data_IF_112007212941
#
_entry.id   IF_112007212941
#
_cell.length_a   1.000
_cell.length_b   1.000
_cell.length_c   1.000
_cell.angle_alpha   90.00
_cell.angle_beta   90.00
_cell.angle_gamma   90.00
#
_symmetry.space_group_name_H-M   'P 1'
#
loop_
_entity.id
_entity.type
_entity.pdbx_description
1 polymer ?
#
# COMPACT_ATOMS: atom_id res chain seq x y z
N UNK A 1 -25.36 -31.55 -15.58
CA UNK A 1 -23.94 -32.03 -15.65
C UNK A 1 -22.64 -31.06 -15.88
N UNK A 2 -23.16 -30.47 -17.23
CA UNK A 2 -21.67 -29.94 -17.79
C UNK A 2 -22.17 -28.24 -17.29
N UNK A 3 -22.90 -27.50 -16.87
CA UNK A 3 -23.63 -26.28 -16.62
C UNK A 3 -22.92 -26.42 -14.78
N UNK A 4 -22.61 -27.11 -14.18
CA UNK A 4 -21.91 -27.49 -12.98
C UNK A 4 -20.43 -27.20 -13.35
N UNK A 5 -19.98 -27.91 -13.89
CA UNK A 5 -18.57 -28.20 -14.24
C UNK A 5 -18.18 -26.85 -14.65
N UNK A 6 -18.58 -26.11 -15.52
CA UNK A 6 -18.70 -24.70 -16.38
C UNK A 6 -18.57 -23.70 -15.08
N UNK A 7 -19.49 -23.48 -14.36
CA UNK A 7 -19.58 -22.76 -13.44
C UNK A 7 -17.99 -22.96 -12.21
N UNK A 8 -17.77 -24.18 -11.91
CA UNK A 8 -16.69 -24.80 -11.10
C UNK A 8 -14.95 -24.11 -11.85
N UNK A 9 -15.10 -24.52 -13.11
CA UNK A 9 -14.27 -23.84 -13.84
C UNK A 9 -13.90 -22.33 -13.78
N UNK A 10 -15.01 -21.84 -13.84
CA UNK A 10 -15.06 -20.46 -13.76
C UNK A 10 -14.30 -19.68 -12.47
N UNK A 11 -14.93 -20.82 -11.41
CA UNK A 11 -14.35 -20.13 -10.07
C UNK A 11 -12.97 -20.64 -10.12
N UNK A 12 -12.41 -21.65 -10.55
CA UNK A 12 -11.16 -22.04 -10.20
C UNK A 12 -10.08 -21.10 -10.60
N UNK A 13 -10.71 -20.61 -12.04
CA UNK A 13 -9.89 -19.51 -12.92
C UNK A 13 -9.83 -17.95 -12.77
N UNK A 14 -11.37 -17.84 -11.65
CA UNK A 14 -11.13 -16.25 -10.94
C UNK A 14 -10.23 -16.22 -9.57
N UNK A 15 -10.32 -17.76 -8.53
CA UNK A 15 -9.47 -17.82 -7.77
C UNK A 15 -7.87 -18.00 -8.15
N UNK A 16 -7.70 -18.08 -9.14
CA UNK A 16 -6.01 -18.49 -9.70
C UNK A 16 -5.51 -17.02 -9.85
N UNK A 17 -6.57 -16.19 -11.00
CA UNK A 17 -6.57 -14.57 -11.22
C UNK A 17 -6.26 -13.92 -9.67
N UNK A 18 -7.26 -14.08 -8.92
CA UNK A 18 -7.42 -13.85 -7.47
C UNK A 18 -5.99 -13.77 -6.75
N UNK A 19 -5.58 -15.12 -6.74
CA UNK A 19 -3.81 -15.49 -6.15
C UNK A 19 -2.80 -14.71 -7.11
N UNK A 20 -2.81 -14.25 -7.94
CA UNK A 20 -2.06 -13.72 -9.51
C UNK A 20 -2.11 -12.15 -8.80
N UNK A 21 -2.90 -11.71 -8.78
CA UNK A 21 -3.14 -9.99 -7.93
C UNK A 21 -3.01 -10.07 -6.67
N UNK A 22 -2.84 -11.21 -5.62
CA UNK A 22 -2.69 -10.88 -4.43
C UNK A 22 -0.96 -11.27 -4.41
N UNK A 23 -0.28 -12.05 -5.17
CA UNK A 23 1.04 -11.97 -4.99
C UNK A 23 1.99 -10.53 -5.77
N UNK A 24 1.08 -9.60 -6.58
CA UNK A 24 1.26 -8.99 -7.11
C UNK A 24 1.30 -7.38 -6.02
N UNK A 25 0.31 -7.40 -5.27
CA UNK A 25 0.04 -6.73 -4.20
C UNK A 25 0.80 -7.02 -3.01
N UNK A 26 1.36 -8.13 -2.58
CA UNK A 26 2.56 -8.06 -1.97
C UNK A 26 3.85 -7.88 -2.30
N UNK A 27 3.73 -8.09 -3.43
CA UNK A 27 5.31 -7.55 -4.01
C UNK A 27 5.28 -6.01 -3.67
N UNK A 28 3.73 -5.33 -4.20
CA UNK A 28 4.04 -3.81 -3.81
C UNK A 28 4.28 -3.94 -2.06
N UNK A 29 3.58 -4.34 -1.77
CA UNK A 29 3.62 -4.22 0.21
C UNK A 29 5.25 -4.27 0.43
N UNK A 30 5.76 -5.26 0.10
CA UNK A 30 7.19 -5.19 0.37
C UNK A 30 8.00 -4.09 -0.20
N UNK A 31 7.91 -3.76 -1.26
CA UNK A 31 8.25 -2.21 -1.80
C UNK A 31 8.28 -1.19 -1.22
N UNK A 32 6.83 -1.04 -0.44
CA UNK A 32 6.27 0.43 0.15
C UNK A 32 7.36 0.12 1.54
N UNK A 33 6.93 -1.43 2.40
CA UNK A 33 7.87 -1.74 3.42
C UNK A 33 9.28 -1.20 3.17
N UNK A 34 10.33 -1.37 2.36
CA UNK A 34 11.58 -1.31 1.86
C UNK A 34 11.18 0.30 2.00
N UNK A 35 10.77 0.79 1.03
CA UNK A 35 10.67 2.59 0.81
C UNK A 35 10.88 2.79 2.17
N UNK A 36 9.84 2.98 2.55
CA UNK A 36 9.84 3.30 4.33
C UNK A 36 11.02 3.15 4.98
N UNK A 37 11.74 1.86 4.94
CA UNK A 37 12.95 1.44 6.07
C UNK A 37 13.93 2.22 6.17
N UNK A 38 14.30 2.06 4.40
CA UNK A 38 15.45 3.55 3.55
C UNK A 38 15.10 4.71 3.71
N UNK A 39 13.74 5.40 3.99
CA UNK A 39 13.59 6.52 4.35
C UNK A 39 13.34 7.08 2.81
N UNK A 40 13.12 6.62 1.74
CA UNK A 40 12.90 6.59 0.11
C UNK A 40 12.01 6.78 0.10
N UNK A 41 11.23 8.04 0.00
CA UNK A 41 9.66 8.14 -0.31
C UNK A 41 9.50 8.29 -1.43
N UNK A 42 10.24 8.46 -2.40
CA UNK A 42 10.36 8.87 -3.76
C UNK A 42 9.58 7.65 -4.82
N UNK A 43 8.39 7.60 -5.31
CA UNK A 43 7.66 6.51 -5.72
C UNK A 43 6.88 5.92 -4.64
N UNK A 44 6.61 6.09 -3.41
CA UNK A 44 5.47 6.18 -2.72
C UNK A 44 3.51 6.20 -2.78
N UNK A 45 3.96 7.65 -3.89
CA UNK A 45 2.44 7.54 -4.23
C UNK A 45 2.14 6.45 -5.14
N UNK A 46 2.93 6.40 -6.36
CA UNK A 46 2.61 5.23 -7.41
C UNK A 46 2.27 4.04 -6.78
N UNK A 47 3.34 3.73 -5.70
CA UNK A 47 3.11 2.13 -5.48
C UNK A 47 1.93 2.36 -4.63
N UNK A 48 1.28 3.09 -3.58
CA UNK A 48 0.08 3.56 -3.12
C UNK A 48 -1.71 2.70 -4.39
N UNK A 49 -1.21 4.04 -5.69
CA UNK A 49 -2.01 3.91 -6.26
C UNK A 49 -2.16 2.83 -6.97
N UNK A 50 -0.66 1.89 -7.16
CA UNK A 50 -0.64 0.57 -8.11
C UNK A 50 -1.70 -0.54 -7.16
N UNK A 51 -1.34 -0.52 -5.64
CA UNK A 51 -1.85 -1.44 -4.88
C UNK A 51 -3.66 -0.85 -4.65
N UNK A 52 -4.00 0.35 -4.79
CA UNK A 52 -5.43 0.46 -4.53
C UNK A 52 -6.14 -0.29 -5.91
N UNK A 53 -5.67 -0.02 -7.33
CA UNK A 53 -5.86 -0.60 -7.99
C UNK A 53 -6.08 -2.19 -8.80
N UNK A 54 -5.42 -2.85 -7.87
CA UNK A 54 -4.84 -3.92 -7.54
C UNK A 54 -6.24 -4.53 -6.45
N UNK A 55 -6.43 -4.03 -5.56
CA UNK A 55 -7.29 -4.12 -4.49
C UNK A 55 -8.67 -4.21 -5.08
N UNK A 56 -8.97 -3.14 -6.14
CA UNK A 56 -10.24 -3.39 -6.69
C UNK A 56 -11.03 -4.04 -7.64
N UNK A 57 -9.65 -4.85 -8.04
CA UNK A 57 -9.89 -6.24 -9.15
C UNK A 57 -9.89 -7.32 -8.16
N UNK A 58 -9.65 -7.31 -6.84
CA UNK A 58 -9.59 -8.11 -6.11
C UNK A 58 -10.72 -8.15 -5.33
N UNK A 59 -11.43 -7.09 -5.04
CA UNK A 59 -12.72 -7.16 -4.70
C UNK A 59 -13.82 -7.30 -5.63
N UNK A 60 -13.26 -7.00 -7.08
CA UNK A 60 -14.44 -7.26 -7.90
C UNK A 60 -14.71 -9.22 -8.46
N UNK A 61 -13.66 -9.75 -8.46
CA UNK A 61 -13.25 -11.29 -8.49
C UNK A 61 -14.04 -12.09 -6.84
N UNK A 62 -14.02 -11.51 -5.93
CA UNK A 62 -14.67 -11.78 -4.99
C UNK A 62 -16.01 -11.56 -4.18
N UNK A 63 -16.37 -10.54 -5.79
CA UNK A 63 -18.21 -10.32 -5.79
C UNK A 63 -18.48 -11.82 -6.40
N UNK A 64 -17.86 -11.81 -7.63
CA UNK A 64 -17.99 -12.38 -8.66
C UNK A 64 -17.94 -13.99 -7.64
N UNK A 65 -16.95 -13.99 -7.33
CA UNK A 65 -16.73 -16.13 -6.48
C UNK A 65 -18.25 -15.82 -5.87
N UNK A 66 -18.49 -15.01 -4.71
CA UNK A 66 -19.72 -14.89 -4.18
C UNK A 66 -20.91 -15.85 -4.64
N UNK A 67 -21.02 -14.99 -5.96
CA UNK A 67 -22.41 -15.25 -6.89
C UNK A 67 -21.97 -16.78 -7.26
N UNK A 68 -20.98 -17.46 -8.00
CA UNK A 68 -20.77 -18.50 -8.21
C UNK A 68 -20.71 -19.50 -7.06
N UNK A 69 -20.00 -19.35 -5.94
CA UNK A 69 -20.07 -20.06 -4.94
C UNK A 69 -21.66 -20.34 -4.62
N UNK A 70 -22.47 -19.14 -4.48
CA UNK A 70 -24.03 -19.58 -4.09
C UNK A 70 -24.90 -20.27 -5.19
N UNK A 71 -24.75 -20.63 -6.52
CA UNK A 71 -24.98 -21.18 -7.36
C UNK A 71 -24.21 -22.58 -7.45
N UNK A 72 -22.90 -22.62 -6.85
CA UNK A 72 -22.75 -23.78 -6.87
C UNK A 72 -23.45 -24.42 -5.78
N UNK A 73 -23.35 -24.25 -4.23
CA UNK A 73 -23.47 -24.96 -3.29
C UNK A 73 -24.80 -25.57 -3.20
N UNK A 74 -26.11 -25.35 -3.56
CA UNK A 74 -27.02 -26.05 -3.68
C UNK A 74 -26.69 -27.25 -4.48
N UNK A 75 -25.86 -28.04 -4.98
CA UNK A 75 -25.78 -28.81 -6.01
C UNK A 75 -25.08 -29.93 -5.44
N UNK A 76 -23.70 -29.36 -4.60
CA UNK A 76 -22.56 -30.30 -3.98
C UNK A 76 -22.50 -30.59 -2.82
N UNK A 77 -23.10 -31.95 -2.71
CA UNK A 77 -22.87 -33.15 -1.34
C UNK A 77 -21.16 -33.50 -0.93
N UNK A 78 -20.40 -32.92 -1.23
CA UNK A 78 -19.20 -32.90 -0.67
C UNK A 78 -17.96 -32.49 -1.38
N UNK A 79 -18.29 -31.00 -0.82
CA UNK A 79 -17.32 -30.29 -1.19
C UNK A 79 -16.47 -29.91 -3.19
N UNK A 80 -16.14 -28.47 -2.73
CA UNK A 80 -16.01 -28.07 -4.14
C UNK A 80 -14.38 -28.44 -5.37
N UNK A 81 -13.83 -29.24 -4.35
CA UNK A 81 -12.66 -29.90 -5.04
C UNK A 81 -11.58 -29.29 -3.93
N UNK A 82 -10.60 -30.40 -3.98
CA UNK A 82 -8.94 -29.41 -3.65
C UNK A 82 -8.87 -28.52 -3.78
N UNK A 83 -8.80 -28.49 -5.50
CA UNK A 83 -8.25 -27.19 -6.10
C UNK A 83 -8.90 -25.58 -5.57
N UNK A 84 -9.96 -26.05 -5.53
CA UNK A 84 -10.57 -24.70 -4.98
C UNK A 84 -10.67 -24.57 -3.49
N UNK A 85 -9.75 -25.42 -2.73
CA UNK A 85 -9.55 -25.45 -1.28
C UNK A 85 -8.19 -24.83 -1.21
N UNK A 86 -7.40 -25.51 -2.02
CA UNK A 86 -6.12 -25.06 -2.29
C UNK A 86 -5.82 -23.81 -2.48
N UNK A 87 -6.12 -23.24 -3.50
CA UNK A 87 -6.24 -21.69 -3.85
C UNK A 87 -7.08 -20.35 -2.84
N UNK A 88 -8.17 -21.22 -2.20
CA UNK A 88 -8.41 -20.33 -1.03
C UNK A 88 -7.73 -19.73 0.32
N UNK A 89 -7.08 -21.03 0.36
CA UNK A 89 -6.28 -21.26 1.86
C UNK A 89 -4.66 -20.53 1.26
N UNK A 90 -4.00 -20.56 0.06
CA UNK A 90 -2.74 -19.87 -0.77
C UNK A 90 -3.50 -18.17 -0.43
N UNK A 91 -4.54 -17.99 -1.27
CA UNK A 91 -5.22 -16.44 -0.92
C UNK A 91 -5.36 -16.24 0.56
N UNK A 92 -5.75 -16.95 1.47
CA UNK A 92 -5.89 -16.41 2.70
C UNK A 92 -3.97 -16.14 3.72
N UNK A 93 -3.45 -16.59 3.93
CA UNK A 93 -1.82 -16.85 3.71
C UNK A 93 -1.32 -15.89 2.76
N UNK A 94 -1.75 -15.17 1.65
CA UNK A 94 -1.23 -13.86 0.84
C UNK A 94 -1.56 -12.87 1.99
N UNK A 95 -2.98 -12.43 2.00
CA UNK A 95 -3.88 -11.92 2.96
C UNK A 95 -3.00 -11.35 4.41
N UNK A 96 -2.97 -12.82 4.94
CA UNK A 96 -2.03 -12.35 6.48
C UNK A 96 -0.47 -11.74 6.39
N UNK A 97 0.08 -12.62 4.92
CA UNK A 97 1.67 -11.55 4.99
C UNK A 97 1.40 -10.56 4.64
N UNK A 98 0.32 -10.18 3.75
CA UNK A 98 0.69 -8.57 3.46
C UNK A 98 -0.11 -7.73 4.35
N UNK A 99 -1.35 -8.04 5.20
CA UNK A 99 -1.41 -7.59 6.46
C UNK A 99 -0.16 -7.02 7.47
N UNK A 100 0.50 -8.22 7.57
CA UNK A 100 1.66 -8.28 8.33
C UNK A 100 2.59 -6.89 8.34
N UNK A 101 3.12 -7.00 6.89
CA UNK A 101 3.75 -5.80 6.14
C UNK A 101 3.53 -4.47 6.28
N UNK A 102 1.85 -4.16 5.97
CA UNK A 102 1.49 -2.97 6.10
C UNK A 102 1.32 -2.72 7.75
N UNK A 103 1.30 -3.61 8.63
CA UNK A 103 1.34 -2.98 9.86
C UNK A 103 2.42 -2.73 10.40
N UNK A 104 3.55 -3.08 9.65
CA UNK A 104 5.06 -2.52 10.16
C UNK A 104 5.41 -1.53 9.35
N UNK A 105 4.74 -1.06 7.56
CA UNK A 105 5.05 -0.22 7.09
C UNK A 105 4.10 1.15 7.64
N UNK A 106 3.24 1.08 8.22
CA UNK A 106 2.32 1.60 8.89
C UNK A 106 3.00 2.25 10.53
N UNK A 107 3.86 1.35 11.08
CA UNK A 107 4.92 1.45 12.21
C UNK A 107 5.90 2.64 11.91
N UNK A 108 6.71 2.43 10.58
CA UNK A 108 7.37 2.90 9.87
C UNK A 108 6.95 4.53 9.86
N UNK A 109 5.76 4.68 9.36
CA UNK A 109 5.43 5.44 8.53
C UNK A 109 5.12 7.03 9.67
N UNK A 110 4.75 6.27 10.82
CA UNK A 110 4.28 6.96 12.17
C UNK A 110 5.93 7.53 12.58
N UNK A 111 6.67 6.94 12.83
CA UNK A 111 8.12 7.09 12.85
C UNK A 111 8.84 8.35 12.10
N UNK A 112 8.60 7.98 10.68
CA UNK A 112 9.26 8.84 9.59
C UNK A 112 8.22 10.38 9.97
N UNK A 113 7.14 10.49 10.78
CA UNK A 113 6.24 11.25 10.72
C UNK A 113 6.73 12.35 12.01
N UNK A 114 7.04 11.54 13.38
CA UNK A 114 7.66 12.18 14.70
C UNK A 114 9.19 12.70 14.28
N UNK A 115 10.38 11.76 13.63
CA UNK A 115 11.22 12.49 13.50
C UNK A 115 10.79 13.75 12.39
N UNK A 116 10.14 13.97 11.43
CA UNK A 116 10.19 14.97 10.71
C UNK A 116 9.54 16.38 11.65
N UNK A 117 8.47 15.73 12.69
CA UNK A 117 7.83 16.96 13.29
C UNK A 117 8.85 17.38 14.74
N UNK A 118 9.78 16.37 14.65
CA UNK A 118 11.11 17.28 16.28
C UNK A 118 12.38 18.08 15.03
N UNK A 119 12.26 17.80 13.23
CA UNK A 119 13.36 18.28 12.68
C UNK A 119 12.64 19.97 12.17
N UNK A 120 11.36 20.18 11.37
CA UNK A 120 10.37 21.00 11.62
C UNK A 120 10.55 21.78 13.02
N UNK A 121 10.30 21.60 14.42
CA UNK A 121 10.46 22.13 15.69
C UNK A 121 11.89 22.54 15.72
N UNK A 122 13.01 22.10 15.40
CA UNK A 122 14.30 22.45 15.52
C UNK A 122 14.26 23.64 14.01
N UNK A 123 14.13 23.49 13.24
CA UNK A 123 14.04 24.72 12.45
C UNK A 123 13.50 25.71 12.51
N UNK A 124 12.44 25.82 13.06
CA UNK A 124 11.65 26.96 13.68
C UNK A 124 11.56 27.45 15.03
N UNK A 125 12.45 26.59 16.21
CA UNK A 125 12.87 27.11 17.03
C UNK A 125 14.74 27.60 16.99
N UNK A 126 14.91 26.90 15.73
CA UNK A 126 16.21 27.66 15.51
C UNK A 126 16.56 29.54 15.12
N UNK A 127 16.71 29.87 16.50
CA UNK A 127 17.07 31.50 16.39
C UNK A 127 17.51 32.39 15.35
N UNK A 128 18.25 31.63 14.62
CA UNK A 128 19.18 32.66 13.38
C UNK A 128 18.34 32.65 12.33
N UNK A 129 17.53 31.57 12.04
CA UNK A 129 16.70 30.70 10.71
C UNK A 129 15.58 32.06 11.28
N UNK A 130 14.87 32.07 12.32
CA UNK A 130 13.62 33.19 12.90
C UNK A 130 14.16 34.67 12.75
N UNK A 131 14.78 34.64 13.39
CA UNK A 131 15.84 36.93 12.83
C UNK A 131 15.72 36.95 11.30
N UNK A 132 16.62 35.67 10.50
CA UNK A 132 16.62 36.04 9.52
C UNK A 132 15.21 36.53 8.79
N UNK A 133 14.48 35.52 8.81
CA UNK A 133 12.64 35.59 8.37
C UNK A 133 12.63 36.44 9.09
N UNK A 134 12.45 37.34 10.12
CA UNK A 134 11.59 38.55 10.53
C UNK A 134 12.46 39.74 10.49
N UNK A 135 13.42 39.45 9.83
CA UNK A 135 14.51 40.79 9.31
C UNK A 135 14.64 41.77 10.65
N UNK A 136 14.88 40.70 11.79
CA UNK A 136 15.85 41.16 13.07
C UNK A 136 17.09 40.37 13.42
N UNK A 137 17.39 39.66 12.34
CA UNK A 137 18.65 39.84 12.04
C UNK A 137 19.46 41.14 11.67
N UNK A 138 20.88 41.49 12.24
CA UNK A 138 21.76 42.94 12.14
C UNK A 138 21.08 43.19 10.64
N UNK A 139 20.63 44.00 10.81
CA UNK A 139 19.89 44.58 9.11
C UNK A 139 21.47 44.28 8.39
N UNK A 140 21.60 43.71 6.98
CA UNK A 140 22.64 43.78 6.20
C UNK A 140 21.71 45.69 5.87
N UNK A 141 22.54 45.83 6.34
CA UNK A 141 22.85 47.35 6.10
C UNK A 141 23.40 47.80 4.86
N UNK A 142 23.27 48.26 3.91
CA UNK A 142 23.45 48.67 2.64
C UNK A 142 24.84 49.53 2.62
N UNK A 143 25.47 49.26 4.05
CA UNK A 143 26.82 49.96 3.79
C UNK A 143 27.73 49.61 2.92
N UNK A 144 27.30 47.73 2.32
CA UNK A 144 28.33 47.29 1.02
C UNK A 144 27.55 47.64 -0.22
N UNK A 145 26.46 48.06 -0.31
CA UNK A 145 26.07 49.09 -1.73
C UNK A 145 26.32 50.44 -2.43
N UNK A 146 27.29 51.19 -1.31
CA UNK A 146 27.64 52.11 -1.70
C UNK A 146 29.61 52.67 -1.74
N UNK A 147 29.92 51.83 -1.13
CA UNK A 147 31.34 52.13 -2.42
C UNK A 147 31.50 51.42 -3.74
N UNK A 148 30.57 52.14 -4.69
CA UNK A 148 31.40 52.79 -6.24
C UNK A 148 29.91 53.47 -6.68
N UNK A 149 30.45 54.68 -6.51
CA UNK A 149 28.73 55.71 -7.60
C UNK A 149 28.82 57.03 -6.89
#
# INVERSE_FOLDING_TARGET
MAEMEELIQKLVSNLRSKKEYMEELRSYALRQKQGLEKKDIEGLPEIISARSDIAEKIDGLDGENRELLSAISPGVGGGLGLEVEELGRASEELAREIHGMDQESILLARGLEEDLKKDLKNISSHRRSKNAYQGEGKRFTGAFLNEKG
#
